data_IF_478656838458
#
_entry.id   IF_478656838458
#
_cell.length_a   1.000
_cell.length_b   1.000
_cell.length_c   1.000
_cell.angle_alpha   90.00
_cell.angle_beta   90.00
_cell.angle_gamma   90.00
#
_symmetry.space_group_name_H-M   'P 1'
#
loop_
_entity.id
_entity.type
_entity.pdbx_description
1 polymer ?
#
# COMPACT_ATOMS: atom_id res chain seq x y z
N UNK A 1 1.77 -14.24 1.55
CA UNK A 1 0.81 -14.12 0.76
C UNK A 1 0.23 -13.07 -0.37
N UNK A 2 0.07 -12.56 -1.19
CA UNK A 2 0.04 -11.69 -1.98
C UNK A 2 -1.35 -11.96 -2.48
N UNK A 3 -2.27 -11.39 -3.00
CA UNK A 3 -3.14 -11.44 -4.21
C UNK A 3 -3.33 -10.44 -4.83
N UNK A 4 -3.87 -10.79 -6.37
CA UNK A 4 -4.37 -10.10 -7.20
C UNK A 4 -5.74 -10.57 -7.72
N UNK A 5 -6.21 -9.46 -7.71
CA UNK A 5 -8.13 -10.10 -8.05
C UNK A 5 -8.47 -9.26 -9.33
N UNK A 6 -9.15 -9.84 -9.93
CA UNK A 6 -9.61 -9.27 -11.21
C UNK A 6 -11.03 -9.21 -12.12
N UNK A 7 -12.06 -8.42 -12.04
CA UNK A 7 -13.39 -8.17 -12.73
C UNK A 7 -14.05 -7.57 -13.07
N UNK A 8 -14.59 -7.86 -14.25
CA UNK A 8 -15.59 -6.79 -14.97
C UNK A 8 -14.28 -5.26 -15.16
N UNK A 9 -12.94 -5.78 -16.01
CA UNK A 9 -12.26 -5.02 -16.40
C UNK A 9 -12.02 -3.94 -15.21
N UNK A 10 -11.81 -4.37 -14.16
CA UNK A 10 -11.40 -3.52 -12.91
C UNK A 10 -10.74 -4.72 -11.79
N UNK A 11 -9.54 -4.20 -11.11
CA UNK A 11 -8.58 -4.67 -10.42
C UNK A 11 -8.13 -4.26 -8.91
N UNK A 12 -8.10 -5.23 -8.14
CA UNK A 12 -7.00 -5.24 -6.94
C UNK A 12 -5.81 -5.90 -6.62
N UNK A 13 -5.02 -4.98 -6.15
CA UNK A 13 -3.73 -5.99 -5.51
C UNK A 13 -4.00 -6.22 -4.40
N UNK A 14 -3.38 -7.11 -3.42
CA UNK A 14 -3.90 -7.21 -1.44
C UNK A 14 -2.30 -7.52 -1.41
N UNK A 15 -1.34 -6.84 -0.48
CA UNK A 15 0.14 -7.41 0.03
C UNK A 15 -0.04 -8.24 0.93
N UNK A 16 -1.21 -8.26 1.81
CA UNK A 16 -0.82 -9.41 2.55
C UNK A 16 0.17 -8.61 3.71
N UNK A 17 0.86 -9.18 4.69
CA UNK A 17 2.10 -8.77 5.62
C UNK A 17 3.00 -9.32 4.78
N UNK A 18 3.93 -7.69 4.33
CA UNK A 18 5.06 -8.36 3.17
C UNK A 18 5.99 -7.54 4.05
N UNK A 19 7.37 -8.02 3.74
CA UNK A 19 8.43 -6.90 3.41
C UNK A 19 8.72 -6.38 1.96
N UNK A 20 9.71 -5.29 1.64
CA UNK A 20 9.46 -4.56 0.02
C UNK A 20 9.99 -6.25 -0.93
N UNK A 21 9.72 -6.24 -1.64
CA UNK A 21 9.77 -7.17 -3.23
C UNK A 21 9.20 -7.04 -4.21
N UNK A 22 10.18 -6.88 -4.95
CA UNK A 22 10.09 -6.85 -6.29
C UNK A 22 8.54 -7.26 -7.49
N UNK A 23 8.35 -8.92 -6.35
CA UNK A 23 7.43 -9.35 -6.64
C UNK A 23 5.94 -8.93 -6.60
N UNK A 24 5.75 -7.85 -5.35
CA UNK A 24 4.88 -7.29 -4.92
C UNK A 24 4.56 -5.85 -6.35
N UNK A 25 5.67 -5.44 -6.92
CA UNK A 25 5.66 -4.12 -7.67
C UNK A 25 4.84 -4.96 -8.82
N UNK A 26 5.36 -6.02 -9.19
CA UNK A 26 5.16 -7.08 -10.82
C UNK A 26 3.74 -7.38 -10.44
N UNK A 27 3.10 -7.76 -9.23
CA UNK A 27 1.68 -8.44 -9.16
C UNK A 27 0.54 -7.17 -9.24
N UNK A 28 1.16 -5.80 -8.47
CA UNK A 28 0.30 -4.54 -8.38
C UNK A 28 0.08 -3.62 -10.03
N UNK A 29 0.74 -4.20 -10.90
CA UNK A 29 1.45 -3.37 -12.26
C UNK A 29 0.25 -3.11 -12.29
N UNK A 30 0.05 -1.50 -12.59
CA UNK A 30 -1.62 -1.01 -13.53
C UNK A 30 -2.62 -1.40 -12.47
N UNK A 31 -2.80 -1.55 -11.49
CA UNK A 31 -4.11 -1.57 -10.84
C UNK A 31 -4.99 -1.11 -10.34
N UNK A 32 -6.23 -0.99 -10.52
CA UNK A 32 -6.74 0.02 -9.84
C UNK A 32 -6.99 0.47 -8.73
N UNK A 33 -6.75 -0.88 -7.64
CA UNK A 33 -7.02 0.02 -6.28
C UNK A 33 -5.48 -1.45 -5.63
N UNK A 34 -4.10 -0.61 -5.15
CA UNK A 34 -3.41 -1.43 -4.47
C UNK A 34 -3.76 -1.17 -2.69
N UNK A 35 -3.94 -2.07 -2.28
CA UNK A 35 -4.65 -2.77 -0.85
C UNK A 35 -3.29 -2.93 -0.02
N UNK A 36 -2.43 -2.37 0.81
CA UNK A 36 -0.88 -2.61 0.93
C UNK A 36 -0.56 -2.01 2.68
N UNK A 37 0.26 -3.21 3.46
CA UNK A 37 0.41 -3.18 4.70
C UNK A 37 0.92 -1.50 4.33
N UNK A 38 1.66 -0.63 5.65
CA UNK A 38 2.23 0.20 6.04
C UNK A 38 2.60 0.00 7.76
N UNK A 39 2.70 -0.88 7.87
CA UNK A 39 3.10 -1.16 9.52
C UNK A 39 3.81 -0.39 10.58
N UNK A 40 4.97 0.32 10.41
CA UNK A 40 5.73 1.08 10.89
C UNK A 40 6.25 2.23 9.80
N UNK A 41 6.58 3.12 11.01
CA UNK A 41 8.02 4.40 10.65
C UNK A 41 9.10 4.15 10.16
N UNK A 42 9.79 5.00 8.96
CA UNK A 42 11.28 4.18 8.31
C UNK A 42 11.82 4.30 8.92
N UNK A 43 11.76 4.81 10.41
CA UNK A 43 13.29 4.74 11.46
C UNK A 43 12.77 2.98 12.27
N UNK A 44 12.03 2.73 12.00
CA UNK A 44 11.41 1.36 12.73
C UNK A 44 11.41 -0.08 11.62
N UNK A 45 11.67 -0.03 10.69
CA UNK A 45 12.40 -0.85 9.52
C UNK A 45 12.37 -2.64 9.75
N UNK A 46 10.94 -3.11 9.85
CA UNK A 46 11.42 -4.64 10.04
C UNK A 46 11.18 -5.63 8.39
N UNK A 47 12.59 -6.50 8.34
CA UNK A 47 12.11 -7.17 7.45
C UNK A 47 10.41 -7.57 6.55
N UNK A 48 9.83 -8.21 7.73
CA UNK A 48 8.49 -8.56 7.33
C UNK A 48 7.61 -7.97 7.07
N UNK A 49 7.62 -6.44 7.18
CA UNK A 49 6.76 -5.03 6.59
C UNK A 49 7.12 -4.31 6.41
N UNK A 50 6.34 -3.45 5.36
CA UNK A 50 6.49 -1.94 4.72
C UNK A 50 6.69 -0.62 6.02
N UNK A 51 7.61 -0.08 5.75
CA UNK A 51 7.40 1.34 5.65
C UNK A 51 7.18 2.55 4.72
N UNK A 52 6.11 3.79 5.41
CA UNK A 52 5.74 4.40 4.31
C UNK A 52 6.75 4.85 2.80
N UNK A 53 7.72 4.85 2.97
CA UNK A 53 8.59 5.02 2.14
C UNK A 53 8.98 3.64 1.15
N UNK A 54 8.89 2.52 1.68
CA UNK A 54 8.45 1.50 0.79
C UNK A 54 7.35 1.42 -0.06
N UNK A 55 6.03 1.88 1.03
CA UNK A 55 4.98 1.78 0.14
C UNK A 55 4.82 2.71 -0.84
N UNK A 56 6.10 3.92 -0.77
CA UNK A 56 6.00 4.97 -1.47
C UNK A 56 6.13 4.75 -3.13
N UNK A 57 7.53 3.75 -2.91
CA UNK A 57 8.19 3.31 -3.80
C UNK A 57 7.50 2.37 -4.70
N UNK A 58 7.05 1.32 -3.90
CA UNK A 58 6.00 0.41 -4.65
C UNK A 58 4.96 1.24 -5.43
N UNK A 59 4.26 1.61 -4.74
CA UNK A 59 3.22 2.24 -5.54
C UNK A 59 3.58 3.06 -6.77
N UNK A 60 4.46 4.01 -6.64
CA UNK A 60 5.46 4.44 -7.80
C UNK A 60 5.61 3.84 -8.95
N UNK A 61 6.06 2.30 -8.74
CA UNK A 61 6.80 0.95 -9.21
C UNK A 61 5.72 0.78 -9.97
N UNK A 62 4.62 0.29 -9.52
CA UNK A 62 3.73 -0.46 -9.73
C UNK A 62 2.39 1.12 -10.37
N UNK A 63 2.51 1.94 -10.54
CA UNK A 63 1.53 2.81 -11.25
C UNK A 63 0.44 2.60 -11.27
N UNK A 64 0.01 1.91 -9.48
CA UNK A 64 -1.03 2.15 -8.47
C UNK A 64 -2.31 3.15 -8.93
N UNK A 65 -3.47 3.16 -8.95
CA UNK A 65 -3.93 4.01 -9.64
C UNK A 65 -4.94 4.82 -8.27
N UNK A 66 -4.89 4.29 -7.21
CA UNK A 66 -5.58 4.40 -5.74
C UNK A 66 -4.64 3.11 -4.82
N UNK A 67 -3.77 4.02 -3.60
CA UNK A 67 -3.38 2.83 -2.35
C UNK A 67 -4.08 3.50 -0.97
N UNK A 68 -4.27 1.99 -0.85
CA UNK A 68 -5.27 2.03 0.79
C UNK A 68 -4.56 1.91 1.80
N UNK A 69 -3.74 2.08 2.43
CA UNK A 69 -2.79 1.64 3.43
C UNK A 69 -3.68 1.22 4.34
N UNK A 70 -2.72 -0.11 4.96
CA UNK A 70 -3.20 -0.89 6.21
C UNK A 70 -2.97 -1.84 6.81
N UNK A 71 -2.65 -2.45 7.65
CA UNK A 71 -2.38 -3.05 8.87
C UNK A 71 -0.95 -1.89 9.82
N UNK A 72 -1.26 -0.90 9.93
CA UNK A 72 -0.38 0.20 10.80
C UNK A 72 -0.52 -0.15 12.00
N UNK A 73 0.50 -0.21 12.93
CA UNK A 73 0.73 -0.19 14.21
C UNK A 73 0.55 1.40 14.55
N UNK A 74 0.35 1.37 16.50
CA UNK A 74 0.82 2.61 17.31
C UNK A 74 1.38 3.50 16.80
N UNK A 75 2.65 2.65 16.70
CA UNK A 75 3.90 3.42 16.32
C UNK A 75 3.54 4.47 15.12
N UNK A 76 2.70 4.42 14.14
CA UNK A 76 2.50 5.15 12.90
C UNK A 76 1.72 6.11 13.48
N UNK A 77 0.60 6.33 14.55
CA UNK A 77 -0.16 7.02 14.42
C UNK A 77 0.19 8.85 14.94
N UNK A 78 1.65 9.44 15.52
CA UNK A 78 1.90 10.09 15.19
C UNK A 78 2.77 10.75 14.56
N UNK A 79 2.50 9.88 12.98
CA UNK A 79 3.27 11.03 11.68
C UNK A 79 2.24 10.56 10.80
N UNK A 80 2.71 11.50 9.69
CA UNK A 80 1.84 11.57 8.65
C UNK A 80 1.79 10.18 7.87
N UNK A 81 1.43 9.58 7.73
CA UNK A 81 1.95 8.24 6.64
C UNK A 81 1.54 8.70 5.51
N UNK A 82 0.32 9.24 5.43
CA UNK A 82 -0.19 9.48 3.77
C UNK A 82 0.49 10.71 3.04
N UNK A 83 1.30 11.51 3.81
CA UNK A 83 1.82 12.28 3.47
C UNK A 83 3.01 11.73 2.73
N UNK A 84 4.04 10.90 3.94
CA UNK A 84 5.06 10.31 3.60
C UNK A 84 4.97 9.49 2.20
N UNK A 85 3.87 8.90 1.97
CA UNK A 85 4.12 7.90 0.87
C UNK A 85 3.61 8.73 -0.61
N UNK A 86 3.24 10.03 -0.27
CA UNK A 86 2.49 10.81 -1.57
C UNK A 86 3.72 11.57 -2.14
N UNK A 87 4.58 11.72 -1.47
CA UNK A 87 5.97 12.21 -1.87
C UNK A 87 6.77 11.13 -2.71
N UNK A 88 5.91 10.29 -3.40
CA UNK A 88 6.69 9.82 -3.96
C UNK A 88 5.43 8.78 -4.98
N UNK A 89 4.41 9.38 -4.75
CA UNK A 89 3.13 8.80 -6.13
C UNK A 89 2.10 10.08 -5.67
N UNK A 90 1.43 10.30 -7.10
CA UNK A 90 0.45 11.18 -7.68
C UNK A 90 -1.28 10.42 -7.64
N UNK A 91 -0.91 9.64 -7.07
CA UNK A 91 -2.08 8.69 -6.81
C UNK A 91 -3.06 8.93 -5.54
N UNK A 92 -3.92 8.74 -5.14
CA UNK A 92 -5.10 8.69 -4.24
C UNK A 92 -4.48 8.18 -3.09
N UNK A 93 -3.95 8.31 -1.92
CA UNK A 93 -4.02 7.65 -0.83
C UNK A 93 -4.74 7.73 0.07
N UNK A 94 -5.21 6.77 1.01
CA UNK A 94 -6.29 6.75 2.05
C UNK A 94 -5.88 5.89 2.87
N UNK A 95 -6.17 5.95 4.16
CA UNK A 95 -5.69 5.22 5.36
C UNK A 95 -7.27 4.23 5.31
N UNK A 96 -7.40 2.37 5.58
CA UNK A 96 -8.36 1.93 5.71
C UNK A 96 -8.88 2.13 7.18
N UNK A 97 -9.87 1.93 7.59
CA UNK A 97 -10.74 1.94 8.56
C UNK A 97 -11.65 0.88 8.42
N UNK A 98 -12.01 -0.18 9.55
CA UNK A 98 -12.98 -1.18 10.19
C UNK A 98 -14.37 -0.89 9.52
N UNK A 99 -14.81 -1.64 8.54
CA UNK A 99 -16.02 -1.86 7.95
C UNK A 99 -16.14 -0.79 6.36
N UNK A 100 -14.60 0.06 6.38
CA UNK A 100 -14.85 0.94 4.86
C UNK A 100 -15.29 0.24 4.09
N UNK A 101 -16.13 1.01 3.24
CA UNK A 101 -16.06 0.38 1.85
C UNK A 101 -15.43 1.27 0.52
N UNK A 102 -15.33 0.63 -0.23
CA UNK A 102 -13.81 1.77 -1.39
C UNK A 102 -14.62 1.08 -3.09
N UNK A 103 -15.22 1.78 -3.49
CA UNK A 103 -15.26 1.58 -4.68
C UNK A 103 -14.03 1.31 -5.74
N UNK A 104 -14.22 0.66 -6.57
CA UNK A 104 -13.09 0.01 -7.58
C UNK A 104 -13.48 1.01 -8.78
#
# INVERSE_FOLDING_TARGET
IAYRVESNGKSLAYSGDTGYTDKLIELAMDVDVLLIECSFPDEMKFHAHLTPTEVGKIGRASRAKKIVLTHFYADCDEIDIIGQVREYVDADVILAEDLMEIDI
#
